data_IF_551106438701
#
_entry.id   IF_551106438701
#
_cell.length_a   1.000
_cell.length_b   1.000
_cell.length_c   1.000
_cell.angle_alpha   90.00
_cell.angle_beta   90.00
_cell.angle_gamma   90.00
#
_symmetry.space_group_name_H-M   'P 1'
#
loop_
_entity.id
_entity.type
_entity.pdbx_description
1 polymer ?
#
# COMPACT_ATOMS: atom_id res chain seq x y z
N UNK A 1 -3.06 9.88 -6.87
CA UNK A 1 -3.40 8.54 -6.26
C UNK A 1 -4.96 9.12 -5.62
N UNK A 2 -5.21 9.97 -5.07
CA UNK A 2 -6.40 10.60 -4.50
C UNK A 2 -7.72 10.28 -5.61
N UNK A 3 -7.71 10.99 -6.45
CA UNK A 3 -8.67 11.36 -7.28
C UNK A 3 -8.96 9.62 -7.91
N UNK A 4 -8.11 8.65 -8.57
CA UNK A 4 -7.82 7.43 -8.94
C UNK A 4 -8.68 6.85 -7.67
N UNK A 5 -8.46 6.82 -6.09
CA UNK A 5 -8.41 5.97 -5.53
C UNK A 5 -10.44 6.35 -5.28
N UNK A 6 -10.76 7.66 -5.27
CA UNK A 6 -11.84 8.42 -5.30
C UNK A 6 -13.16 7.39 -6.15
N UNK A 7 -12.57 7.43 -7.37
CA UNK A 7 -12.99 6.39 -8.65
C UNK A 7 -13.32 5.13 -7.87
N UNK A 8 -12.06 4.33 -8.07
CA UNK A 8 -11.52 3.01 -7.52
C UNK A 8 -10.67 3.02 -6.54
N UNK A 9 -10.80 2.42 -5.71
CA UNK A 9 -9.81 2.08 -4.41
C UNK A 9 -8.83 0.57 -4.88
N UNK A 10 -9.47 0.06 -5.44
CA UNK A 10 -8.78 -1.07 -5.96
C UNK A 10 -7.58 -1.24 -7.19
N UNK A 11 -7.90 0.00 -8.24
CA UNK A 11 -7.34 0.60 -9.28
C UNK A 11 -6.24 1.43 -8.50
N UNK A 12 -6.41 2.57 -7.66
CA UNK A 12 -5.46 3.06 -6.75
C UNK A 12 -4.47 2.30 -6.31
N UNK A 13 -4.89 1.15 -5.68
CA UNK A 13 -3.86 0.36 -4.71
C UNK A 13 -2.60 -0.47 -5.91
N UNK A 14 -3.99 -1.12 -6.56
CA UNK A 14 -2.84 -1.76 -7.97
C UNK A 14 -1.81 -0.48 -8.54
N UNK A 15 -2.07 0.76 -8.56
CA UNK A 15 -1.55 1.77 -9.48
C UNK A 15 -0.35 2.06 -8.41
N UNK A 16 -0.43 2.30 -7.01
CA UNK A 16 0.11 2.54 -5.94
C UNK A 16 1.41 1.46 -5.36
N UNK A 17 1.10 0.13 -5.95
CA UNK A 17 1.82 -0.98 -5.71
C UNK A 17 3.33 -0.96 -7.19
N UNK A 18 2.63 -0.41 -7.88
CA UNK A 18 3.17 -0.83 -9.68
C UNK A 18 4.22 0.46 -9.08
N UNK A 19 3.65 1.70 -9.08
CA UNK A 19 4.44 3.03 -9.38
C UNK A 19 5.21 2.98 -8.30
N UNK A 20 4.96 3.20 -7.39
CA UNK A 20 5.65 3.53 -5.55
C UNK A 20 6.13 2.66 -5.11
N UNK A 21 6.23 1.41 -5.07
CA UNK A 21 6.99 0.02 -4.65
C UNK A 21 7.65 0.23 -5.80
N UNK A 22 7.40 -0.92 -6.66
CA UNK A 22 8.15 -1.73 -7.41
C UNK A 22 9.02 -0.15 -8.54
N UNK A 23 8.12 0.36 -9.31
CA UNK A 23 9.08 1.14 -9.87
C UNK A 23 9.83 1.96 -9.16
N UNK A 24 9.41 2.83 -8.01
CA UNK A 24 10.68 3.62 -7.16
C UNK A 24 11.64 3.15 -6.56
N UNK A 25 11.27 1.34 -6.17
CA UNK A 25 12.61 1.29 -5.77
C UNK A 25 13.43 0.95 -6.79
N UNK A 26 13.43 0.36 -8.09
CA UNK A 26 13.85 0.01 -9.29
C UNK A 26 14.94 1.48 -9.95
N UNK A 27 14.22 2.35 -9.60
CA UNK A 27 14.45 3.50 -9.88
C UNK A 27 15.47 4.29 -8.68
N UNK A 28 15.25 4.43 -7.63
CA UNK A 28 16.27 5.12 -6.60
C UNK A 28 17.62 3.73 -6.32
N UNK A 29 17.31 2.30 -6.29
CA UNK A 29 18.39 1.50 -6.02
C UNK A 29 18.74 0.94 -7.31
N UNK A 30 18.15 0.61 -8.54
CA UNK A 30 19.01 0.38 -9.87
C UNK A 30 20.18 0.19 -10.28
N UNK A 31 20.83 0.22 -10.89
CA UNK A 31 22.40 0.08 -11.45
C UNK A 31 21.43 1.41 -12.94
N UNK A 32 22.20 1.29 -14.10
CA UNK A 32 22.15 2.23 -15.07
C UNK A 32 21.74 0.92 -16.31
N UNK A 33 21.86 -0.30 -16.17
CA UNK A 33 21.75 -1.46 -16.74
C UNK A 33 20.31 -2.23 -16.27
N UNK A 34 20.09 -2.30 -15.07
CA UNK A 34 18.65 -2.23 -14.50
C UNK A 34 17.44 -1.33 -15.07
N UNK A 35 18.05 -0.26 -14.95
CA UNK A 35 17.11 1.11 -15.22
C UNK A 35 16.77 1.36 -16.36
N UNK A 36 17.93 1.02 -17.51
CA UNK A 36 17.82 0.56 -19.04
C UNK A 36 16.47 -0.30 -19.13
N UNK A 37 17.44 -1.90 -18.48
CA UNK A 37 16.62 -2.99 -18.62
C UNK A 37 14.93 -2.79 -18.65
N UNK A 38 14.61 -2.38 -17.66
CA UNK A 38 13.09 -3.11 -16.84
C UNK A 38 12.06 -1.30 -16.51
N UNK A 39 12.75 -0.30 -16.84
CA UNK A 39 11.65 1.19 -16.29
C UNK A 39 11.16 1.46 -17.23
N UNK A 40 11.77 1.31 -18.81
CA UNK A 40 10.88 1.69 -20.00
C UNK A 40 9.28 0.73 -20.08
N UNK A 41 8.98 -0.10 -19.91
CA UNK A 41 8.40 -0.93 -19.98
C UNK A 41 7.87 -0.83 -19.00
N UNK A 42 8.32 -0.64 -17.48
CA UNK A 42 7.48 -0.36 -16.38
C UNK A 42 6.62 0.96 -16.52
N UNK A 43 7.27 2.23 -16.65
CA UNK A 43 6.81 3.45 -17.23
C UNK A 43 5.46 3.38 -18.32
N UNK A 44 5.48 2.98 -19.49
CA UNK A 44 4.61 2.61 -20.59
C UNK A 44 3.48 1.72 -19.64
N UNK A 45 3.80 1.14 -18.99
CA UNK A 45 2.32 0.35 -18.29
C UNK A 45 2.58 -0.93 -19.28
N UNK A 46 3.75 -1.06 -20.44
CA UNK A 46 4.05 -2.53 -20.94
C UNK A 46 4.06 -4.17 -20.35
N UNK A 47 4.76 -3.15 -18.82
CA UNK A 47 4.80 -4.36 -17.71
C UNK A 47 4.38 -4.03 -16.39
N UNK A 48 3.69 -4.40 -15.79
CA UNK A 48 3.22 -4.45 -14.16
C UNK A 48 4.18 -4.85 -13.05
N UNK A 49 4.29 -3.77 -12.22
CA UNK A 49 5.14 -4.35 -11.46
C UNK A 49 4.70 -4.54 -10.19
N UNK A 50 5.32 -5.25 -9.39
CA UNK A 50 4.84 -6.02 -7.71
C UNK A 50 6.14 -6.19 -6.81
N UNK A 51 5.85 -5.79 -5.41
CA UNK A 51 6.50 -5.84 -4.92
C UNK A 51 6.37 -6.63 -3.38
N UNK A 52 7.43 -7.37 -3.11
CA UNK A 52 7.41 -8.85 -2.40
C UNK A 52 8.07 -9.24 -1.10
N UNK A 53 7.81 -8.66 -0.03
CA UNK A 53 8.62 -8.33 1.51
C UNK A 53 8.05 -9.09 2.36
N UNK A 54 6.49 -9.33 2.64
CA UNK A 54 5.96 -10.29 3.71
C UNK A 54 5.59 -11.40 3.41
N UNK A 55 5.51 -12.32 4.65
CA UNK A 55 5.68 -13.63 3.80
C UNK A 55 4.47 -14.02 4.91
N UNK A 56 4.04 -15.29 4.97
CA UNK A 56 3.05 -15.94 5.48
C UNK A 56 3.22 -16.17 7.42
N UNK A 57 4.49 -16.09 8.13
CA UNK A 57 5.01 -16.00 9.35
C UNK A 57 5.88 -14.72 9.45
N UNK A 58 5.96 -13.31 8.53
CA UNK A 58 6.52 -11.73 8.95
C UNK A 58 5.98 -11.44 7.80
N UNK A 59 5.04 -10.40 8.51
CA UNK A 59 3.93 -9.73 8.37
C UNK A 59 4.56 -8.08 8.80
N UNK A 60 4.07 -7.98 10.12
CA UNK A 60 4.89 -6.44 11.04
C UNK A 60 6.17 -6.53 11.03
N UNK A 61 6.76 -8.09 11.62
CA UNK A 61 8.21 -8.32 11.92
C UNK A 61 8.55 -8.58 10.67
N UNK A 62 8.60 -7.69 9.38
CA UNK A 62 8.82 -8.41 7.62
C UNK A 62 10.43 -8.48 7.87
N UNK A 63 11.40 -8.29 9.02
CA UNK A 63 13.14 -8.49 8.52
C UNK A 63 12.97 -9.70 9.22
N UNK A 64 12.30 -10.75 9.64
CA UNK A 64 12.34 -12.02 10.06
C UNK A 64 11.68 -12.81 8.76
N UNK A 65 11.24 -12.65 8.14
CA UNK A 65 11.29 -12.90 6.38
C UNK A 65 12.26 -14.59 6.80
N UNK A 66 11.63 -15.56 5.86
CA UNK A 66 11.80 -16.88 5.85
C UNK A 66 12.65 -17.40 4.37
N UNK A 67 12.13 -16.26 3.65
CA UNK A 67 12.41 -16.72 1.97
C UNK A 67 13.82 -17.00 1.85
N UNK A 68 15.23 -17.65 1.28
CA UNK A 68 16.01 -17.74 1.43
C UNK A 68 16.67 -17.90 -0.29
N UNK A 69 18.05 -17.05 -0.19
CA UNK A 69 18.59 -16.91 -1.23
C UNK A 69 20.16 -17.68 -1.64
N UNK A 70 20.03 -19.14 -1.80
CA UNK A 70 21.55 -19.71 -2.01
C UNK A 70 22.38 -19.05 -3.11
N UNK A 71 23.91 -18.72 -2.92
CA UNK A 71 24.47 -18.08 -3.93
C UNK A 71 24.69 -19.76 -4.62
N UNK A 72 25.01 -19.87 -6.07
CA UNK A 72 25.15 -20.81 -6.94
C UNK A 72 26.12 -20.68 -7.92
N UNK A 73 27.63 -19.69 -8.54
CA UNK A 73 27.98 -19.73 -9.60
C UNK A 73 27.52 -18.48 -9.37
N UNK A 74 26.98 -17.69 -10.75
CA UNK A 74 26.44 -16.80 -10.85
C UNK A 74 25.06 -16.45 -11.06
N UNK A 75 24.65 -16.96 -9.51
CA UNK A 75 23.31 -16.65 -9.85
C UNK A 75 22.99 -17.22 -8.31
N UNK A 76 21.42 -16.56 -7.61
CA UNK A 76 20.89 -17.17 -6.67
C UNK A 76 19.88 -18.04 -6.99
N UNK A 77 20.18 -19.44 -5.62
CA UNK A 77 18.86 -19.77 -6.01
C UNK A 77 17.76 -19.43 -4.61
N UNK A 78 16.65 -18.85 -4.99
CA UNK A 78 15.49 -18.80 -4.11
C UNK A 78 14.23 -19.49 -3.19
N UNK A 79 14.41 -20.35 -2.53
CA UNK A 79 13.46 -21.29 -1.99
C UNK A 79 12.41 -20.36 -0.58
N UNK A 80 10.96 -20.72 -0.84
CA UNK A 80 10.21 -20.04 0.19
C UNK A 80 9.45 -19.24 -0.85
N UNK A 81 8.13 -18.59 0.30
CA UNK A 81 6.98 -18.61 -0.16
C UNK A 81 7.02 -16.06 0.06
N UNK A 82 6.24 -15.81 -0.53
CA UNK A 82 5.81 -14.19 -0.13
C UNK A 82 4.35 -14.22 -0.27
N UNK A 83 3.67 -13.68 0.68
CA UNK A 83 2.30 -13.77 0.84
C UNK A 83 1.69 -12.33 0.93
N UNK A 84 0.27 -12.13 0.43
CA UNK A 84 -0.71 -11.00 0.02
C UNK A 84 0.33 -9.94 -1.11
N UNK A 85 0.51 -9.85 -2.21
CA UNK A 85 1.25 -9.59 -2.84
C UNK A 85 0.25 -9.14 -3.92
N UNK A 86 0.08 -8.00 -4.15
CA UNK A 86 -0.12 -6.92 -5.01
C UNK A 86 -0.07 -6.90 -6.28
N UNK A 87 -1.05 -6.84 -6.97
CA UNK A 87 -0.46 -7.18 -8.74
C UNK A 87 0.50 -8.28 -8.96
N UNK A 88 0.36 -9.15 -7.75
CA UNK A 88 1.21 -10.39 -8.07
C UNK A 88 1.15 -11.50 -9.33
N UNK A 89 -0.70 -11.70 -9.03
CA UNK A 89 -0.72 -12.47 -10.48
C UNK A 89 -0.63 -12.15 -11.73
N UNK A 90 -0.49 -10.43 -12.08
CA UNK A 90 -0.12 -9.59 -13.33
C UNK A 90 1.09 -9.24 -13.79
N UNK A 91 2.03 -9.18 -12.87
CA UNK A 91 3.58 -8.51 -12.58
C UNK A 91 4.22 -9.03 -13.37
N UNK A 92 5.15 -8.72 -14.09
CA UNK A 92 5.85 -8.68 -14.90
C UNK A 92 7.30 -9.07 -14.43
N UNK A 93 7.50 -7.65 -13.23
CA UNK A 93 8.61 -7.58 -12.66
C UNK A 93 8.24 -7.57 -11.24
N UNK A 94 9.02 -8.17 -10.43
CA UNK A 94 9.46 -8.14 -8.87
C UNK A 94 10.53 -7.58 -8.36
N UNK A 95 10.09 -6.89 -7.00
CA UNK A 95 11.03 -6.52 -6.24
C UNK A 95 11.44 -7.61 -4.85
N UNK A 96 11.86 -8.30 -4.71
CA UNK A 96 11.67 -9.61 -3.75
C UNK A 96 12.67 -9.33 -2.85
N UNK A 97 12.64 -9.42 -1.87
CA UNK A 97 13.45 -9.27 -0.36
C UNK A 97 13.91 -10.99 -0.06
N UNK A 98 14.91 -11.46 0.03
CA UNK A 98 15.64 -12.85 0.39
C UNK A 98 16.72 -12.65 1.40
N UNK A 99 16.61 -13.92 2.72
CA UNK A 99 18.21 -13.98 3.07
C UNK A 99 19.09 -14.38 2.24
N UNK A 100 20.04 -13.96 1.82
CA UNK A 100 21.40 -14.35 1.65
C UNK A 100 22.11 -14.82 2.85
N UNK A 101 22.01 -13.83 3.88
CA UNK A 101 22.76 -14.44 5.12
C UNK A 101 21.85 -14.93 6.60
N UNK A 102 21.16 -16.01 6.28
CA UNK A 102 20.14 -16.70 7.24
C UNK A 102 20.36 -16.13 9.15
N UNK A 103 21.67 -16.22 9.37
CA UNK A 103 22.30 -15.62 10.70
C UNK A 103 22.37 -14.48 10.82
N UNK A 104 22.62 -13.70 10.18
CA UNK A 104 22.91 -12.06 10.08
C UNK A 104 21.97 -11.22 10.52
N UNK A 105 20.46 -11.81 10.60
CA UNK A 105 19.35 -11.33 10.79
C UNK A 105 19.02 -10.45 9.59
N UNK A 106 18.43 -8.95 10.16
CA UNK A 106 18.28 -7.89 8.99
C UNK A 106 19.42 -8.00 8.08
N UNK A 107 20.56 -7.63 8.75
CA UNK A 107 22.09 -7.28 7.81
C UNK A 107 22.50 -8.44 6.98
N UNK A 108 21.89 -9.23 6.51
CA UNK A 108 21.79 -10.79 5.98
C UNK A 108 20.44 -10.33 4.68
N UNK A 109 19.50 -9.51 4.25
CA UNK A 109 18.98 -9.51 3.66
C UNK A 109 19.21 -8.51 2.63
N UNK A 110 18.97 -9.68 1.10
CA UNK A 110 19.38 -8.74 0.08
C UNK A 110 18.09 -8.63 -0.84
N UNK A 111 17.75 -7.46 -2.14
CA UNK A 111 16.69 -7.54 -2.82
C UNK A 111 17.18 -7.65 -3.82
N UNK A 112 16.07 -8.23 -4.95
CA UNK A 112 16.29 -8.67 -5.99
C UNK A 112 15.52 -8.41 -7.05
N UNK A 113 15.23 -7.90 -8.59
CA UNK A 113 14.65 -8.30 -9.03
C UNK A 113 14.06 -9.46 -10.09
N UNK A 114 13.29 -9.91 -9.59
CA UNK A 114 12.52 -11.31 -10.58
C UNK A 114 11.54 -11.27 -11.36
N UNK A 115 11.72 -11.36 -12.59
CA UNK A 115 11.46 -11.60 -13.69
C UNK A 115 9.89 -12.77 -13.61
N UNK A 116 8.91 -12.70 -14.31
CA UNK A 116 7.96 -13.42 -13.98
C UNK A 116 8.02 -14.83 -14.56
N UNK A 117 9.02 -15.00 -15.74
CA UNK A 117 9.21 -16.20 -16.76
C UNK A 117 10.96 -16.77 -15.72
N UNK A 118 11.46 -16.65 -14.77
CA UNK A 118 12.59 -17.12 -13.90
C UNK A 118 12.18 -18.30 -14.10
N UNK A 119 12.77 -19.75 -14.02
CA UNK A 119 12.76 -20.89 -13.56
C UNK A 119 12.71 -20.21 -12.13
N UNK A 120 11.64 -21.79 -11.49
CA UNK A 120 11.50 -22.25 -10.27
C UNK A 120 10.45 -21.22 -9.85
N UNK A 121 10.33 -20.07 -10.41
CA UNK A 121 9.32 -18.98 -9.82
C UNK A 121 7.76 -19.32 -10.60
N UNK A 122 6.68 -19.19 -9.38
CA UNK A 122 5.42 -19.19 -9.77
C UNK A 122 4.53 -18.27 -8.45
N UNK A 123 3.06 -17.88 -9.63
CA UNK A 123 2.22 -17.50 -8.67
C UNK A 123 0.89 -18.58 -8.20
N UNK A 124 1.02 -18.74 -6.93
CA UNK A 124 -0.19 -19.12 -6.86
C UNK A 124 -1.66 -18.68 -6.44
N UNK A 125 -2.75 -19.61 -6.22
CA UNK A 125 -3.72 -18.62 -6.34
C UNK A 125 -3.87 -17.45 -6.33
N UNK A 126 -4.79 -16.58 -7.27
CA UNK A 126 -5.65 -15.49 -6.03
C UNK A 126 -6.59 -15.17 -5.09
N UNK A 127 -6.19 -14.94 -4.07
CA UNK A 127 -6.92 -14.27 -3.12
C UNK A 127 -8.27 -13.93 -3.15
N UNK A 128 -9.18 -14.22 -2.18
CA UNK A 128 -10.17 -13.84 -2.11
C UNK A 128 -10.07 -12.85 -0.99
N UNK A 129 -10.51 -11.95 -1.17
CA UNK A 129 -10.10 -10.66 -0.11
C UNK A 129 -11.43 -10.06 0.31
N UNK A 130 -11.52 -9.06 1.38
CA UNK A 130 -12.80 -8.73 2.02
C UNK A 130 -13.18 -7.52 1.24
N UNK A 131 -11.94 -6.57 0.91
CA UNK A 131 -11.69 -5.15 -0.04
C UNK A 131 -10.62 -5.33 -1.08
N UNK A 132 -11.00 -4.25 -1.48
CA UNK A 132 -9.86 -4.17 -2.83
C UNK A 132 -9.91 -5.61 -3.77
N UNK A 133 -11.23 -5.67 -4.23
CA UNK A 133 -11.89 -7.07 -4.79
C UNK A 133 -11.20 -7.03 -6.10
N UNK A 134 -10.98 -5.76 -6.56
CA UNK A 134 -10.51 -5.68 -8.18
C UNK A 134 -9.17 -4.84 -8.55
N UNK A 135 -8.46 -5.30 -7.15
CA UNK A 135 -6.36 -5.42 -7.10
C UNK A 135 -6.25 -6.71 -6.67
N UNK A 136 -5.85 -7.56 -7.84
CA UNK A 136 -5.41 -8.86 -7.82
C UNK A 136 -4.41 -8.98 -7.08
N UNK A 137 -4.36 -10.33 -6.10
CA UNK A 137 -3.77 -10.49 -5.04
C UNK A 137 -3.05 -12.21 -4.62
N UNK A 138 -1.70 -12.06 -4.59
CA UNK A 138 -1.58 -14.03 -4.37
C UNK A 138 -0.62 -13.82 -3.43
N UNK A 139 -0.28 -15.33 -3.32
CA UNK A 139 0.79 -15.87 -2.87
C UNK A 139 1.89 -15.91 -3.73
N UNK A 140 3.60 -15.83 -3.39
CA UNK A 140 4.31 -16.26 -4.69
C UNK A 140 5.18 -17.32 -4.14
N UNK A 141 5.72 -18.23 -5.09
CA UNK A 141 6.44 -19.52 -4.78
C UNK A 141 7.78 -19.50 -5.35
N UNK A 142 8.59 -20.17 -4.80
CA UNK A 142 9.84 -19.96 -4.61
C UNK A 142 10.49 -21.59 -4.70
N UNK A 143 10.65 -21.79 -6.23
CA UNK A 143 11.57 -23.44 -5.71
C UNK A 143 12.57 -23.54 -6.43
N UNK A 144 13.71 -22.95 -6.03
CA UNK A 144 15.16 -22.91 -6.78
C UNK A 144 15.27 -22.07 -7.87
N UNK A 145 14.50 -21.03 -7.26
CA UNK A 145 14.57 -19.81 -8.47
C UNK A 145 15.58 -19.22 -8.74
N UNK A 146 15.89 -19.47 -9.90
CA UNK A 146 17.31 -19.28 -10.64
C UNK A 146 17.25 -17.38 -10.78
N UNK A 147 17.97 -16.54 -10.18
CA UNK A 147 18.07 -15.30 -10.08
C UNK A 147 19.62 -15.08 -10.50
N UNK A 148 19.86 -14.02 -11.34
CA UNK A 148 21.38 -14.11 -12.03
C UNK A 148 21.51 -13.02 -10.94
N UNK A 149 22.85 -13.02 -10.79
CA UNK A 149 23.81 -12.28 -9.99
C UNK A 149 23.57 -10.18 -10.42
N UNK A 150 23.39 -10.60 -11.56
CA UNK A 150 23.20 -8.91 -11.66
C UNK A 150 21.70 -8.44 -11.50
N UNK A 151 20.84 -9.55 -11.28
CA UNK A 151 19.25 -8.80 -10.45
C UNK A 151 19.38 -8.72 -9.05
N UNK A 152 20.47 -8.74 -8.32
CA UNK A 152 20.33 -7.91 -7.12
C UNK A 152 20.22 -6.56 -7.08
N UNK A 153 19.35 -5.97 -6.69
CA UNK A 153 18.72 -4.57 -6.26
C UNK A 153 19.26 -3.90 -5.14
N UNK A 154 20.54 -3.22 -5.55
CA UNK A 154 21.64 -2.44 -4.52
C UNK A 154 22.60 -3.12 -4.66
N UNK A 155 22.94 -3.52 -3.75
CA UNK A 155 24.15 -4.10 -2.58
C UNK A 155 23.58 -5.53 -2.22
N UNK A 156 24.20 -6.31 -1.98
CA UNK A 156 24.43 -7.77 -1.67
C UNK A 156 24.09 -7.13 0.67
N UNK A 157 23.45 -8.05 0.78
CA UNK A 157 23.19 -7.62 2.18
C UNK A 157 22.56 -6.21 2.53
N UNK A 158 22.39 -5.36 1.71
CA UNK A 158 22.23 -4.21 1.66
C UNK A 158 19.91 -3.89 1.23
N UNK A 159 19.82 -5.27 1.25
CA UNK A 159 18.12 -5.28 0.86
C UNK A 159 17.22 -4.39 1.96
N UNK A 160 17.69 -4.28 3.57
CA UNK A 160 17.05 -3.60 4.45
C UNK A 160 17.05 -1.88 4.00
N UNK A 161 17.68 -1.62 3.34
CA UNK A 161 18.36 -0.09 3.15
C UNK A 161 17.31 0.50 2.12
N UNK A 162 17.54 -0.77 0.80
CA UNK A 162 17.15 -0.70 -0.57
C UNK A 162 15.06 -0.46 -0.23
N UNK A 163 14.70 -1.41 0.92
CA UNK A 163 13.36 -1.30 1.58
C UNK A 163 13.03 -0.12 2.44
N UNK A 164 13.97 0.30 3.13
CA UNK A 164 13.40 1.91 3.45
C UNK A 164 13.88 3.12 2.91
N UNK A 165 14.07 2.74 2.06
CA UNK A 165 14.27 4.16 1.14
C UNK A 165 13.12 4.83 0.19
N UNK A 166 12.41 3.78 -0.04
CA UNK A 166 10.77 3.66 -0.86
C UNK A 166 9.72 3.90 0.68
N UNK A 167 9.81 3.25 1.70
CA UNK A 167 9.10 3.28 2.26
C UNK A 167 7.92 4.84 2.86
N UNK A 168 8.96 5.43 3.27
CA UNK A 168 8.39 7.13 3.63
C UNK A 168 7.23 7.55 2.59
N UNK A 169 7.98 7.54 0.97
CA UNK A 169 7.21 7.47 0.04
C UNK A 169 5.83 6.75 -0.34
N UNK A 170 6.05 5.29 -0.27
CA UNK A 170 4.56 4.87 -0.01
C UNK A 170 3.81 5.18 0.87
N UNK A 171 3.87 5.67 2.38
CA UNK A 171 2.90 5.73 3.46
C UNK A 171 2.56 7.11 2.88
N UNK A 172 3.17 8.20 2.05
CA UNK A 172 3.00 9.45 1.83
C UNK A 172 1.83 9.26 0.58
N UNK A 173 2.46 8.59 -0.29
CA UNK A 173 1.27 8.40 -1.35
C UNK A 173 -0.37 7.91 -1.60
N UNK A 174 -0.01 6.22 -0.09
CA UNK A 174 -1.59 5.79 0.10
C UNK A 174 -2.33 6.57 1.02
N UNK A 175 -1.64 7.58 1.55
CA UNK A 175 -2.44 8.49 2.25
C UNK A 175 -3.50 9.36 1.17
N UNK A 176 -2.84 9.73 -0.19
CA UNK A 176 -4.02 9.63 -1.09
C UNK A 176 -5.05 9.40 -1.49
N UNK A 177 -4.70 7.61 -1.29
CA UNK A 177 -5.87 6.83 -1.95
C UNK A 177 -7.06 6.61 -0.19
N UNK A 178 -6.49 6.68 0.77
CA UNK A 178 -7.45 6.56 1.99
C UNK A 178 -8.19 8.04 1.71
N UNK A 179 -7.67 9.20 1.27
CA UNK A 179 -8.42 10.53 1.34
C UNK A 179 -9.55 10.15 0.24
N UNK A 180 -8.94 9.36 -0.59
CA UNK A 180 -10.57 9.43 -2.14
C UNK A 180 -11.03 8.30 -1.52
N UNK A 181 -10.83 7.36 -0.82
CA UNK A 181 -12.35 7.07 -0.33
C UNK A 181 -13.05 7.71 0.34
N UNK A 182 -12.67 8.49 1.47
CA UNK A 182 -13.24 9.63 1.74
C UNK A 182 -14.03 10.82 1.31
N UNK A 183 -13.56 10.97 0.01
CA UNK A 183 -14.47 12.15 -0.98
C UNK A 183 -15.31 11.34 -1.22
N UNK A 184 -15.29 9.72 -1.97
CA UNK A 184 -16.11 8.89 -2.50
C UNK A 184 -17.32 8.90 -1.76
N UNK A 185 -17.00 8.98 -0.22
CA UNK A 185 -18.13 8.95 0.40
C UNK A 185 -19.16 10.34 0.86
N UNK A 186 -18.57 11.40 0.68
CA UNK A 186 -19.26 12.32 0.41
C UNK A 186 -20.26 12.38 -0.68
N UNK A 187 -18.80 11.96 -1.61
CA UNK A 187 -20.13 12.26 -2.99
C UNK A 187 -21.00 10.91 -3.20
N UNK A 188 -21.49 10.12 -2.56
CA UNK A 188 -22.28 9.24 -2.23
C UNK A 188 -23.44 9.95 -1.88
N UNK A 189 -22.86 10.40 -0.21
CA UNK A 189 -24.13 10.80 0.97
C UNK A 189 -24.48 12.30 0.78
N UNK A 190 -24.16 12.86 -0.31
CA UNK A 190 -24.81 14.61 -0.21
C UNK A 190 -25.51 14.46 -0.83
N UNK A 191 -25.86 13.96 -2.21
CA UNK A 191 -27.18 14.07 -3.41
C UNK A 191 -27.89 13.03 -2.46
N UNK A 192 -27.56 12.03 -1.66
CA UNK A 192 -28.52 10.93 -1.21
C UNK A 192 -29.45 11.56 0.01
N UNK A 193 -28.81 12.76 0.62
CA UNK A 193 -29.52 13.36 2.04
C UNK A 193 -30.81 14.57 1.52
N UNK A 194 -30.59 14.71 0.20
CA UNK A 194 -30.94 16.10 -0.24
C UNK A 194 -32.20 15.19 -0.93
N UNK A 195 -32.09 13.99 -1.91
CA UNK A 195 -33.16 13.15 -2.50
C UNK A 195 -34.22 12.32 -1.50
N UNK A 196 -33.47 12.14 -0.27
CA UNK A 196 -34.28 11.15 0.59
C UNK A 196 -35.28 12.02 1.91
N UNK A 197 -36.38 11.52 1.60
CA UNK A 197 -37.25 12.15 2.99
C UNK A 197 -37.86 11.36 3.69
N UNK A 198 -37.87 11.51 4.92
CA UNK A 198 -38.10 11.12 6.03
C UNK A 198 -39.09 12.41 6.58
N UNK A 199 -40.56 12.28 7.64
CA UNK A 199 -40.89 13.54 8.53
C UNK A 199 -41.57 14.13 7.72
N UNK A 200 -41.76 14.55 6.51
CA UNK A 200 -42.02 14.93 5.31
C UNK A 200 -40.75 16.02 4.80
N UNK A 201 -39.61 16.05 5.19
CA UNK A 201 -38.57 16.90 4.62
C UNK A 201 -37.04 16.47 4.67
N UNK A 202 -36.35 16.84 3.78
CA UNK A 202 -35.12 16.05 3.51
C UNK A 202 -34.39 15.37 4.66
N UNK A 203 -33.54 13.76 4.73
CA UNK A 203 -32.74 14.10 5.72
C UNK A 203 -31.79 14.94 5.98
N UNK A 204 -31.26 15.56 5.16
CA UNK A 204 -30.02 16.55 5.46
C UNK A 204 -30.39 17.75 6.43
N UNK A 205 -31.70 17.79 6.37
CA UNK A 205 -32.38 18.89 7.25
C UNK A 205 -32.23 18.83 8.80
N UNK A 206 -32.07 17.54 8.85
CA UNK A 206 -31.45 16.93 10.72
C UNK A 206 -30.89 17.57 10.91
N UNK A 207 -31.00 18.49 12.01
CA UNK A 207 -29.26 18.56 12.63
C UNK A 207 -28.73 17.28 13.48
N UNK A 208 -29.16 16.28 13.15
CA UNK A 208 -28.11 15.26 13.63
C UNK A 208 -27.83 14.88 12.25
N UNK A 209 -27.92 14.89 11.20
CA UNK A 209 -27.64 14.83 10.40
C UNK A 209 -26.50 15.78 9.57
N UNK A 210 -26.94 16.85 9.72
CA UNK A 210 -26.32 18.17 9.50
C UNK A 210 -24.29 17.73 10.59
N UNK A 211 -24.77 17.63 11.59
CA UNK A 211 -23.66 17.33 12.51
C UNK A 211 -22.64 15.87 11.91
N UNK A 212 -23.24 15.11 11.22
CA UNK A 212 -22.29 14.36 10.56
C UNK A 212 -21.67 14.98 9.73
N UNK A 213 -22.67 15.38 8.92
CA UNK A 213 -22.16 15.70 7.59
C UNK A 213 -20.98 17.02 7.63
N UNK A 214 -21.04 17.52 8.76
CA UNK A 214 -19.79 18.45 9.04
C UNK A 214 -18.28 17.71 9.56
N UNK A 215 -19.05 16.70 10.36
CA UNK A 215 -18.15 16.26 11.08
C UNK A 215 -16.80 15.03 9.49
N UNK A 216 -17.82 14.88 8.86
CA UNK A 216 -17.38 14.49 7.64
C UNK A 216 -16.76 14.81 6.29
N UNK A 217 -17.12 16.40 6.65
CA UNK A 217 -16.26 17.77 6.01
C UNK A 217 -15.01 17.97 6.42
N UNK A 218 -15.54 17.87 7.98
CA UNK A 218 -13.95 18.63 8.59
C UNK A 218 -12.92 17.56 8.41
N UNK A 219 -13.01 16.27 8.85
CA UNK A 219 -11.83 15.25 8.61
C UNK A 219 -11.51 14.65 7.73
N UNK A 220 -12.34 15.25 6.48
CA UNK A 220 -11.62 14.83 4.74
C UNK A 220 -10.90 16.05 4.74
N UNK A 221 -10.89 17.14 4.94
CA UNK A 221 -10.13 18.19 4.56
C UNK A 221 -8.74 18.54 5.92
N UNK A 222 -9.44 18.14 7.12
CA UNK A 222 -8.17 18.25 8.11
C UNK A 222 -6.93 16.89 7.55
N UNK A 223 -7.76 15.82 6.85
CA UNK A 223 -6.84 14.73 6.00
C UNK A 223 -5.35 15.18 5.13
N UNK A 224 -6.68 16.14 4.02
CA UNK A 224 -5.97 16.63 3.05
C UNK A 224 -4.85 17.75 3.19
N UNK A 225 -4.98 18.46 4.12
CA UNK A 225 -4.22 19.70 4.89
C UNK A 225 -2.88 18.69 5.16
N UNK A 226 -3.13 17.46 6.25
CA UNK A 226 -2.01 16.86 6.56
C UNK A 226 -1.31 16.00 5.90
N UNK A 227 -2.15 15.75 4.75
CA UNK A 227 -1.27 14.80 3.78
C UNK A 227 -0.22 15.37 2.90
N UNK A 228 -1.27 16.21 2.11
CA UNK A 228 -0.39 17.28 1.20
C UNK A 228 0.96 17.92 1.70
N UNK A 229 0.55 18.27 3.02
CA UNK A 229 1.96 19.29 3.82
C UNK A 229 2.99 18.32 3.79
N UNK A 230 2.49 17.19 4.49
CA UNK A 230 3.78 15.71 3.88
C UNK A 230 4.19 15.72 3.09
N UNK A 231 3.28 15.35 1.64
CA UNK A 231 3.88 15.54 0.33
C UNK A 231 4.87 16.57 -0.02
N UNK A 232 4.69 18.02 0.35
CA UNK A 232 5.16 19.11 -0.05
C UNK A 232 6.50 18.99 0.71
N UNK A 233 6.89 18.49 1.62
CA UNK A 233 7.63 18.62 2.30
C UNK A 233 8.79 17.18 1.43
N UNK A 234 8.24 15.91 1.36
CA UNK A 234 8.75 15.07 0.55
C UNK A 234 9.30 15.53 -0.55
N UNK A 235 8.71 16.53 -1.56
CA UNK A 235 9.08 16.99 -3.17
C UNK A 235 10.53 17.61 -2.58
N UNK A 236 10.49 18.48 -1.65
CA UNK A 236 11.40 19.84 -1.05
C UNK A 236 12.34 18.58 -0.50
N UNK A 237 12.61 17.71 -0.82
CA UNK A 237 14.04 16.81 -0.05
C UNK A 237 13.70 16.75 1.61
N UNK A 238 13.03 17.34 2.08
CA UNK A 238 12.47 17.17 3.55
C UNK A 238 11.63 16.19 4.58
N UNK A 239 12.07 14.40 3.67
CA UNK A 239 11.29 13.58 3.88
C UNK A 239 11.44 13.04 5.82
N UNK A 240 10.06 12.88 6.51
CA UNK A 240 10.13 12.90 7.80
C UNK A 240 9.10 11.44 7.82
N UNK A 241 9.99 10.41 8.30
CA UNK A 241 9.34 9.03 8.93
C UNK A 241 7.82 8.90 9.92
N UNK A 242 7.95 9.60 10.54
CA UNK A 242 7.18 10.18 11.48
C UNK A 242 6.19 10.46 11.05
N UNK A 243 6.81 11.90 10.33
CA UNK A 243 5.17 12.28 9.40
C UNK A 243 4.37 11.54 8.17
N UNK A 244 5.37 10.89 7.76
CA UNK A 244 4.46 9.57 6.66
C UNK A 244 3.84 9.13 7.18
N UNK A 245 4.34 8.22 8.63
CA UNK A 245 3.74 7.22 9.15
C UNK A 245 2.28 8.32 10.04
N UNK A 246 2.37 9.36 10.42
CA UNK A 246 1.32 10.25 10.91
C UNK A 246 0.02 10.65 10.08
N UNK A 247 1.00 11.21 8.81
CA UNK A 247 -0.32 11.38 7.38
C UNK A 247 -0.83 9.98 7.46
N UNK A 248 -0.84 8.75 6.76
CA UNK A 248 -1.24 7.66 6.99
C UNK A 248 -1.98 6.72 8.06
N UNK A 249 -1.62 6.72 8.74
CA UNK A 249 -2.52 6.47 10.23
C UNK A 249 -3.24 7.26 10.26
N UNK A 250 -3.62 8.57 10.44
CA UNK A 250 -4.52 9.50 10.53
C UNK A 250 -5.35 9.24 9.20
N UNK A 251 -5.21 9.34 7.95
CA UNK A 251 -6.18 9.30 6.78
C UNK A 251 -6.17 7.99 6.82
N UNK A 252 -6.01 7.06 6.89
CA UNK A 252 -6.60 5.11 7.41
C UNK A 252 -7.47 4.78 8.18
N UNK A 253 -7.32 5.68 9.18
CA UNK A 253 -8.26 5.34 10.47
C UNK A 253 -9.31 5.87 10.06
N UNK A 254 -9.27 7.16 9.40
CA UNK A 254 -10.13 8.10 9.46
C UNK A 254 -11.55 7.83 8.47
N UNK A 255 -10.81 6.65 6.84
CA UNK A 255 -11.04 6.82 5.90
C UNK A 255 -12.22 5.52 6.10
N UNK A 256 -11.96 4.68 7.30
CA UNK A 256 -12.74 3.77 7.98
C UNK A 256 -13.73 4.27 8.69
N UNK A 257 -13.66 5.30 9.45
CA UNK A 257 -14.94 5.57 10.49
C UNK A 257 -16.08 6.61 9.64
N UNK A 258 -15.39 7.42 8.38
CA UNK A 258 -15.97 7.89 7.84
C UNK A 258 -16.67 7.10 6.93
N UNK A 259 -16.24 6.06 6.35
CA UNK A 259 -16.77 4.88 5.58
C UNK A 259 -18.63 4.40 6.23
N UNK A 260 -17.82 3.96 7.82
CA UNK A 260 -19.14 3.47 8.69
C UNK A 260 -20.31 4.70 8.34
N UNK A 261 -19.88 6.26 8.82
CA UNK A 261 -20.92 6.83 8.93
C UNK A 261 -21.38 7.07 7.51
N UNK A 262 -20.99 7.24 6.43
CA UNK A 262 -21.69 7.41 5.09
C UNK A 262 -22.77 6.06 4.92
N UNK A 263 -22.45 4.60 5.60
CA UNK A 263 -23.63 3.62 5.57
C UNK A 263 -24.67 4.44 6.84
N UNK A 264 -23.99 4.70 8.00
CA UNK A 264 -25.42 5.33 8.54
C UNK A 264 -25.78 6.21 8.59
N UNK A 265 -25.32 7.02 7.30
CA UNK A 265 -26.37 8.32 6.72
C UNK A 265 -27.17 7.69 5.83
N UNK A 266 -26.78 6.62 5.24
CA UNK A 266 -27.52 6.11 4.30
C UNK A 266 -28.86 5.16 4.80
N UNK A 267 -28.58 4.94 5.92
CA UNK A 267 -29.61 3.79 6.74
C UNK A 267 -29.72 2.72 6.11
N UNK A 268 -30.52 1.86 5.61
CA UNK A 268 -31.19 0.59 5.49
C UNK A 268 -30.69 0.38 4.06
N UNK A 269 -30.36 1.87 2.82
CA UNK A 269 -30.13 1.99 2.06
C UNK A 269 -28.07 1.48 1.89
N UNK A 270 -27.61 2.17 2.81
CA UNK A 270 -26.08 1.58 2.97
C UNK A 270 -25.28 0.59 3.43
N UNK A 271 -26.73 -0.58 3.84
CA UNK A 271 -26.46 -2.10 4.11
C UNK A 271 -26.84 -2.90 3.11
N UNK A 272 -27.22 -2.27 1.67
CA UNK A 272 -27.51 -3.09 0.70
C UNK A 272 -26.14 -2.74 -0.14
N UNK A 273 -25.77 -4.20 -1.14
CA UNK A 273 -25.01 -3.76 -1.91
C UNK A 273 -24.99 -2.87 -3.31
N UNK A 274 -26.46 -2.34 -3.67
CA UNK A 274 -27.07 -1.41 -4.71
C UNK A 274 -26.06 -0.31 -4.55
N UNK A 275 -25.92 0.57 -3.46
CA UNK A 275 -25.17 1.41 -2.74
C UNK A 275 -23.27 1.20 -2.43
N UNK A 276 -22.30 1.79 -2.67
CA UNK A 276 -21.46 1.75 -2.57
C UNK A 276 -20.93 1.54 -1.49
N UNK A 277 -21.20 2.20 -0.59
CA UNK A 277 -21.02 2.71 1.10
C UNK A 277 -20.16 1.35 1.90
N UNK A 278 -20.51 -0.08 1.68
CA UNK A 278 -20.48 -0.97 2.30
C UNK A 278 -19.00 -1.62 1.29
N UNK A 279 -18.63 -1.28 0.11
CA UNK A 279 -17.47 -1.31 -0.60
C UNK A 279 -16.83 -0.64 -0.16
N UNK A 280 -16.42 1.10 0.03
CA UNK A 280 -15.89 1.82 0.58
C UNK A 280 -15.58 1.29 2.09
N UNK A 281 -16.22 1.06 2.78
CA UNK A 281 -15.82 0.23 4.24
C UNK A 281 -14.57 -0.97 4.04
N UNK A 282 -15.22 -1.54 3.06
CA UNK A 282 -14.56 -2.94 2.82
C UNK A 282 -13.05 -2.30 2.28
N UNK A 283 -12.72 -1.34 1.47
CA UNK A 283 -11.53 -1.14 0.76
C UNK A 283 -11.02 -0.66 1.84
N UNK A 284 -11.58 0.50 2.48
CA UNK A 284 -10.94 1.27 3.44
C UNK A 284 -9.74 0.75 4.55
N UNK A 285 -10.28 -0.07 5.34
CA UNK A 285 -9.83 -1.43 5.95
C UNK A 285 -8.25 -1.73 5.51
N UNK A 286 -8.07 -2.00 4.50
CA UNK A 286 -6.89 -1.95 4.11
C UNK A 286 -5.69 -1.05 4.66
N UNK A 287 -5.95 -0.25 4.35
CA UNK A 287 -5.03 1.15 4.99
C UNK A 287 -4.91 1.13 6.15
N UNK A 288 -5.41 0.41 7.04
CA UNK A 288 -4.97 0.58 8.74
C UNK A 288 -3.56 -0.88 8.58
N UNK A 289 -4.39 -1.86 7.62
CA UNK A 289 -3.26 -3.34 7.70
C UNK A 289 -1.92 -2.70 7.05
N UNK A 290 -2.26 -2.72 5.51
CA UNK A 290 -0.91 -2.52 4.61
C UNK A 290 0.04 -1.16 4.64
N UNK A 291 1.27 -1.60 4.80
CA UNK A 291 2.28 -0.59 4.86
C UNK A 291 2.73 -0.16 5.99
N UNK A 292 2.62 -1.35 6.83
CA UNK A 292 2.84 -1.34 8.32
C UNK A 292 1.48 -1.36 8.76
N UNK A 293 0.81 -1.86 9.81
CA UNK A 293 -0.34 -1.64 10.76
C UNK A 293 -0.52 -0.23 11.79
N UNK A 294 -1.25 -0.12 12.24
CA UNK A 294 -1.59 1.51 13.04
C UNK A 294 -1.04 1.28 13.63
N UNK A 295 -0.81 0.02 14.63
CA UNK A 295 -0.01 -0.60 15.65
C UNK A 295 1.70 0.19 15.66
N UNK A 296 1.92 -0.26 14.67
CA UNK A 296 3.28 -0.25 13.69
C UNK A 296 3.52 1.09 13.64
N UNK A 297 2.81 1.87 13.09
CA UNK A 297 2.84 3.29 13.08
C UNK A 297 2.67 4.17 13.97
N UNK A 298 1.85 3.63 14.84
CA UNK A 298 2.19 4.22 16.15
C UNK A 298 3.43 4.10 17.06
N UNK A 299 3.99 2.58 17.07
CA UNK A 299 5.27 2.47 17.71
C UNK A 299 6.36 3.02 17.08
N UNK A 300 6.61 3.41 15.89
CA UNK A 300 6.98 4.08 14.58
C UNK A 300 7.16 5.55 15.35
N UNK A 301 6.23 6.00 15.14
CA UNK A 301 6.14 7.60 15.93
C UNK A 301 6.59 7.90 16.94
N UNK A 302 6.41 7.21 18.20
CA UNK A 302 6.12 7.72 19.38
C UNK A 302 7.59 7.29 19.59
N UNK A 303 8.55 6.21 18.63
CA UNK A 303 10.09 5.99 18.85
C UNK A 303 11.10 7.26 18.76
N UNK A 304 10.54 7.53 17.47
CA UNK A 304 10.99 8.87 16.45
C UNK A 304 11.23 9.92 17.51
N UNK A 305 10.22 10.24 18.09
CA UNK A 305 9.67 11.29 18.95
C UNK A 305 10.68 11.48 20.34
N UNK A 306 10.75 10.28 20.86
CA UNK A 306 11.63 10.10 21.88
C UNK A 306 12.93 9.91 21.47
N UNK A 307 13.17 9.36 20.58
CA UNK A 307 14.80 9.56 20.04
C UNK A 307 15.26 11.00 19.45
N UNK A 308 14.42 12.18 19.07
CA UNK A 308 14.57 13.42 18.96
C UNK A 308 14.50 14.08 20.22
N UNK A 309 14.38 13.45 21.57
CA UNK A 309 14.37 14.38 22.85
C UNK A 309 14.67 13.92 23.38
N UNK A 310 15.48 12.61 23.56
CA UNK A 310 17.01 12.06 24.48
C UNK A 310 17.95 13.17 24.26
#
# INVERSE_FOLDING_TARGET
>A
LEEISRASASIGLSYGAHSNLCVNQIYLNGNDAQRQKYLPKLVSGEHIGALAMSEPGAGSDVVSMGLRAEKKGDRYLLNGNKMWITNGPDAHTYVIYAKTEPDAGPRGITAFIVERDFPGFSRAQKLDKLGMRGSNTCELVFENCEVPEENILGELNQGVRVLMSGLDYERTVLSGGATGIMQACLDVVLPYVHERKQFGQAIGEFQLMQGKLADMYVTLNASRAYLYQVARNCDAGHSSRKDAAGAILYCAENATQMALDAIQCLGGNGYINEYPTGRLLRDAKLYEIGAGTSEIRRMLIGRELFNETA
#
